data_IF_777200167392
#
_entry.id   IF_777200167392
#
_cell.length_a   1.000
_cell.length_b   1.000
_cell.length_c   1.000
_cell.angle_alpha   90.00
_cell.angle_beta   90.00
_cell.angle_gamma   90.00
#
_symmetry.space_group_name_H-M   'P 1'
#
loop_
_entity.id
_entity.type
_entity.pdbx_description
1 polymer ?
#
# COMPACT_ATOMS: atom_id res chain seq x y z
N UNK A 1 23.02 15.03 -6.61
CA UNK A 1 22.67 15.42 -5.76
C UNK A 1 21.32 14.20 -5.41
N UNK A 2 20.83 14.32 -4.47
CA UNK A 2 19.44 13.58 -3.46
C UNK A 2 18.41 14.06 -3.68
N UNK A 3 17.61 14.05 -5.08
CA UNK A 3 15.95 14.39 -4.92
C UNK A 3 15.29 13.66 -4.15
N UNK A 4 14.40 14.31 -3.19
CA UNK A 4 13.57 14.16 -2.37
C UNK A 4 11.79 13.94 -3.14
N UNK A 5 11.12 12.86 -3.11
CA UNK A 5 9.57 12.85 -3.67
C UNK A 5 9.01 11.97 -2.37
N UNK A 6 7.46 12.97 -1.94
CA UNK A 6 6.80 13.59 -1.32
C UNK A 6 5.63 12.11 -2.00
N UNK A 7 5.13 10.90 -1.04
CA UNK A 7 4.28 10.34 -1.31
C UNK A 7 3.02 10.33 -0.19
N UNK A 8 1.90 10.67 -0.65
CA UNK A 8 0.57 11.10 -0.04
C UNK A 8 -0.32 9.61 -0.07
N UNK A 9 -0.33 8.67 0.47
CA UNK A 9 -1.66 7.96 0.83
C UNK A 9 -2.64 8.52 0.99
N UNK A 10 -3.72 8.03 0.62
CA UNK A 10 -5.30 9.10 0.57
C UNK A 10 -6.48 7.80 1.22
N UNK A 11 -6.04 7.02 0.15
CA UNK A 11 -7.40 5.69 0.05
C UNK A 11 -6.69 4.55 0.15
N UNK A 12 -7.14 3.74 1.11
CA UNK A 12 -7.21 2.30 0.94
C UNK A 12 -8.47 1.16 0.24
N UNK A 13 -8.68 0.52 -0.70
CA UNK A 13 -9.69 -0.30 -0.68
C UNK A 13 -9.27 -1.71 -0.47
N UNK A 14 -10.22 -2.38 0.49
CA UNK A 14 -9.77 -4.09 1.13
C UNK A 14 -10.29 -4.61 0.34
N UNK A 15 -9.87 -6.05 0.07
CA UNK A 15 -10.41 -6.75 -0.62
C UNK A 15 -11.69 -7.18 -1.49
N UNK A 16 -11.58 -5.99 -2.54
CA UNK A 16 -12.07 -5.53 -3.68
C UNK A 16 -12.56 -6.54 -4.79
N UNK A 17 -13.80 -7.49 -5.13
CA UNK A 17 -13.80 -8.06 -5.96
C UNK A 17 -13.96 -7.22 -7.48
N UNK A 18 -13.21 -6.18 -7.18
CA UNK A 18 -13.57 -5.36 -8.65
C UNK A 18 -11.79 -5.11 -8.66
N UNK A 19 -11.14 -6.05 -7.73
CA UNK A 19 -9.77 -6.17 -7.96
C UNK A 19 -9.05 -7.46 -8.10
N UNK A 20 -9.99 -8.33 -8.20
CA UNK A 20 -9.86 -9.80 -8.31
C UNK A 20 -9.89 -10.41 -7.11
N UNK A 21 -10.32 -9.89 -6.29
CA UNK A 21 -10.52 -10.61 -4.79
C UNK A 21 -12.06 -12.04 -4.88
N UNK A 22 -11.33 -12.84 -4.44
CA UNK A 22 -12.36 -14.07 -4.25
C UNK A 22 -12.05 -15.10 -2.82
N UNK A 23 -12.64 -16.05 -2.99
CA UNK A 23 -13.08 -16.49 -1.61
C UNK A 23 -11.55 -17.09 -1.49
N UNK A 24 -10.59 -17.48 -2.57
CA UNK A 24 -9.25 -17.95 -2.21
C UNK A 24 -7.79 -17.07 -2.04
N UNK A 25 -8.46 -15.89 -2.73
CA UNK A 25 -7.66 -14.85 -3.32
C UNK A 25 -7.92 -13.18 -2.65
N UNK A 26 -6.85 -12.56 -2.10
CA UNK A 26 -7.44 -11.16 -1.24
C UNK A 26 -6.51 -10.42 -2.03
N UNK A 27 -7.41 -9.20 -2.64
CA UNK A 27 -6.41 -8.29 -3.28
C UNK A 27 -7.48 -6.92 -2.67
N UNK A 28 -6.48 -6.04 -2.48
CA UNK A 28 -6.40 -4.66 -1.63
C UNK A 28 -5.95 -3.68 -2.80
N UNK A 29 -6.24 -2.49 -2.93
CA UNK A 29 -5.65 -1.49 -3.44
C UNK A 29 -5.51 -0.43 -2.63
N UNK A 30 -4.11 0.26 -2.47
CA UNK A 30 -3.70 1.67 -2.20
C UNK A 30 -3.34 2.63 -3.63
N UNK A 31 -4.02 3.88 -2.99
CA UNK A 31 -4.17 4.95 -3.99
C UNK A 31 -3.22 6.14 -3.14
N UNK A 32 -2.78 6.69 -3.89
CA UNK A 32 -1.28 7.67 -3.36
C UNK A 32 -1.22 8.77 -4.38
N UNK A 33 -0.51 9.93 -4.31
CA UNK A 33 -0.08 10.93 -4.97
C UNK A 33 1.38 10.74 -5.17
N UNK A 34 2.68 10.83 -5.87
CA UNK A 34 3.58 11.26 -6.13
C UNK A 34 4.13 12.88 -5.94
N UNK A 35 4.84 13.78 -5.49
CA UNK A 35 5.13 14.84 -5.73
C UNK A 35 6.51 14.70 -5.58
N UNK A 36 7.26 15.25 -6.77
CA UNK A 36 8.48 15.09 -7.16
C UNK A 36 8.57 17.11 -7.84
N UNK A 37 9.81 17.46 -7.61
CA UNK A 37 9.88 18.92 -8.34
C UNK A 37 9.14 19.68 -8.53
N UNK A 38 7.88 19.88 -7.57
CA UNK A 38 6.58 20.63 -7.90
C UNK A 38 5.31 19.93 -8.33
N UNK A 39 5.45 18.90 -9.21
CA UNK A 39 4.62 18.27 -9.88
C UNK A 39 4.08 17.32 -9.31
N UNK A 40 2.92 16.81 -9.38
CA UNK A 40 1.99 15.90 -8.59
C UNK A 40 1.27 15.22 -9.23
N UNK A 41 1.89 13.53 -8.69
CA UNK A 41 0.80 12.43 -10.48
C UNK A 41 0.23 11.34 -9.29
N UNK A 42 -1.03 10.80 -9.61
CA UNK A 42 -1.83 10.37 -8.79
C UNK A 42 -1.58 8.65 -9.09
N UNK A 43 -1.41 7.60 -8.50
CA UNK A 43 -1.28 6.45 -8.70
C UNK A 43 -1.78 5.57 -7.83
N UNK A 44 -2.21 4.20 -7.99
CA UNK A 44 -2.38 2.96 -7.34
C UNK A 44 -1.34 1.54 -7.01
N UNK A 45 -1.58 1.05 -6.02
CA UNK A 45 -0.81 -0.01 -6.43
C UNK A 45 -2.09 -1.56 -5.55
N UNK A 46 -1.71 -2.53 -5.73
CA UNK A 46 -2.22 -3.62 -5.67
C UNK A 46 -1.48 -4.03 -4.13
N UNK A 47 -1.94 -5.01 -3.36
CA UNK A 47 -1.58 -5.55 -2.29
C UNK A 47 -2.08 -6.93 -2.15
N UNK A 48 -1.36 -8.05 -2.07
CA UNK A 48 -1.56 -9.12 -2.44
C UNK A 48 -1.64 -10.05 -1.05
N UNK A 49 -2.60 -11.34 -0.42
CA UNK A 49 -1.83 -11.56 0.55
C UNK A 49 -1.84 -13.18 -0.06
N UNK A 50 -0.63 -13.88 1.07
CA UNK A 50 0.16 -14.91 0.51
C UNK A 50 -1.21 -15.83 0.80
N UNK A 51 -1.33 -16.79 0.30
CA UNK A 51 -2.23 -18.12 0.81
C UNK A 51 -2.08 -19.31 2.20
N UNK A 52 -2.35 -19.60 3.01
CA UNK A 52 -2.57 -20.51 3.92
C UNK A 52 -3.27 -20.36 5.29
N UNK A 53 -4.17 -21.47 5.76
CA UNK A 53 -4.33 -20.99 7.32
C UNK A 53 -3.86 -20.63 8.18
N UNK A 54 -3.06 -19.83 8.06
CA UNK A 54 -1.94 -19.04 8.96
C UNK A 54 -1.91 -18.02 8.64
N UNK A 55 -2.55 -17.50 7.98
CA UNK A 55 -1.88 -16.21 7.72
C UNK A 55 -2.46 -14.74 8.59
N UNK A 56 -1.00 -13.88 9.69
CA UNK A 56 -1.74 -13.19 10.28
C UNK A 56 -1.22 -12.04 9.64
N UNK A 57 -2.63 -10.95 9.87
CA UNK A 57 -1.99 -9.97 9.51
C UNK A 57 -1.06 -8.85 9.73
N UNK A 58 -0.68 -9.54 10.84
CA UNK A 58 0.13 -8.23 11.91
C UNK A 58 1.75 -8.59 11.35
N UNK A 59 2.22 -10.21 11.45
CA UNK A 59 3.28 -10.23 10.77
C UNK A 59 4.02 -10.85 9.70
N UNK A 60 2.75 -10.95 8.36
CA UNK A 60 3.25 -11.93 7.17
C UNK A 60 3.42 -10.57 6.38
N UNK A 61 3.97 -11.23 5.49
CA UNK A 61 4.45 -10.04 4.98
C UNK A 61 3.35 -9.82 3.58
N UNK A 62 3.24 -8.92 3.25
CA UNK A 62 2.32 -8.21 2.14
C UNK A 62 3.11 -8.57 1.03
N UNK A 63 2.14 -9.14 -0.61
CA UNK A 63 2.80 -8.41 -1.86
C UNK A 63 2.21 -7.04 -2.04
N UNK A 64 2.80 -6.36 -2.14
CA UNK A 64 3.06 -5.11 -2.55
C UNK A 64 3.57 -5.15 -4.59
N UNK A 65 2.04 -4.57 -5.64
CA UNK A 65 3.07 -4.32 -6.72
C UNK A 65 3.63 -3.09 -7.15
N UNK A 66 4.53 -3.00 -7.92
CA UNK A 66 5.05 -2.35 -7.86
C UNK A 66 4.24 -1.03 -9.07
N UNK A 67 4.13 0.10 -8.54
CA UNK A 67 2.80 1.16 -8.74
C UNK A 67 3.51 1.81 -10.17
N UNK A 68 4.99 1.87 -10.48
CA UNK A 68 5.73 2.27 -10.92
C UNK A 68 6.15 1.94 -12.16
N UNK A 69 6.39 2.49 -13.27
CA UNK A 69 7.33 2.08 -14.42
C UNK A 69 8.25 1.40 -14.29
N UNK A 70 8.88 0.36 -14.67
CA UNK A 70 10.53 0.12 -14.27
C UNK A 70 11.87 1.29 -14.13
N UNK A 71 11.22 2.19 -14.85
CA UNK A 71 12.47 3.40 -14.63
C UNK A 71 11.89 4.37 -13.88
N UNK A 72 11.26 4.33 -12.77
CA UNK A 72 10.97 5.59 -11.57
C UNK A 72 12.06 5.26 -10.73
N UNK A 73 13.51 5.48 -10.31
CA UNK A 73 14.45 5.40 -9.58
C UNK A 73 14.25 5.74 -7.91
N UNK A 74 12.45 4.80 -7.55
CA UNK A 74 12.03 4.80 -6.39
C UNK A 74 13.06 3.74 -5.49
N UNK A 75 13.46 4.05 -4.54
CA UNK A 75 13.34 3.36 -3.43
C UNK A 75 12.11 2.20 -3.53
N UNK A 76 12.04 1.11 -3.86
CA UNK A 76 10.98 0.40 -4.11
C UNK A 76 10.81 -0.34 -2.66
N UNK A 77 11.81 -0.76 -1.84
CA UNK A 77 11.96 -1.37 -0.58
C UNK A 77 11.07 -0.25 0.47
N UNK A 78 11.59 0.72 0.27
CA UNK A 78 10.97 1.69 1.61
C UNK A 78 9.76 2.62 0.90
N UNK A 79 9.19 2.12 -0.05
CA UNK A 79 8.05 2.63 -0.78
C UNK A 79 7.02 1.46 -0.28
N UNK A 80 7.66 -0.07 -0.18
CA UNK A 80 6.63 -0.98 -0.25
C UNK A 80 6.58 -1.29 1.25
N UNK A 81 7.88 -1.35 2.28
CA UNK A 81 7.60 -1.03 3.56
C UNK A 81 6.24 0.32 4.19
N UNK A 82 6.14 0.97 3.37
CA UNK A 82 5.39 2.43 3.75
C UNK A 82 3.98 1.89 3.22
N UNK A 83 4.07 1.37 1.93
CA UNK A 83 2.38 0.53 1.87
C UNK A 83 1.68 -0.08 2.72
N UNK A 84 2.90 -1.09 3.17
CA UNK A 84 2.65 -2.31 4.28
C UNK A 84 2.51 -1.26 5.61
N UNK A 85 3.07 -0.47 5.58
CA UNK A 85 2.54 0.15 6.91
C UNK A 85 1.27 1.17 7.31
N UNK A 86 1.10 1.52 5.95
CA UNK A 86 -0.24 2.04 5.50
C UNK A 86 -1.07 1.41 5.48
N UNK A 87 -1.47 0.22 4.94
CA UNK A 87 -1.90 -0.60 4.92
C UNK A 87 -3.04 -1.31 6.25
N UNK A 88 -1.71 -1.64 7.52
CA UNK A 88 -1.84 -1.86 8.12
C UNK A 88 -2.69 -1.37 9.08
N UNK A 89 -2.62 0.17 8.74
CA UNK A 89 -2.96 1.18 9.78
C UNK A 89 -4.55 1.44 9.29
N UNK A 90 -5.23 1.18 8.07
CA UNK A 90 -6.14 0.93 7.57
C UNK A 90 -7.25 -0.39 8.49
N UNK A 91 -6.33 -1.56 8.12
CA UNK A 91 -7.28 -2.58 8.40
C UNK A 91 -6.64 -3.32 9.31
N UNK A 92 -5.66 -3.19 10.37
CA UNK A 92 -5.08 -3.75 11.67
C UNK A 92 -5.74 -3.12 12.62
N UNK A 93 -5.38 -4.23 14.14
CA UNK A 93 -5.84 -3.70 15.18
C UNK A 93 -5.53 -1.79 16.14
N UNK A 94 -4.70 -1.56 15.46
CA UNK A 94 -3.89 0.15 15.26
C UNK A 94 -5.12 0.57 14.44
N UNK A 95 -5.79 0.33 13.51
CA UNK A 95 -6.57 1.08 12.59
C UNK A 95 -7.90 1.94 13.65
N UNK A 96 -7.99 3.08 13.24
CA UNK A 96 -9.30 3.89 13.94
C UNK A 96 -10.53 3.38 13.39
N UNK A 97 -10.85 2.38 12.33
CA UNK A 97 -12.26 2.33 12.00
C UNK A 97 -12.57 0.95 12.82
N UNK A 98 -12.36 -0.68 12.17
CA UNK A 98 -12.80 -1.29 12.97
C UNK A 98 -11.69 -2.29 14.01
N UNK A 99 -11.84 -2.13 15.37
CA UNK A 99 -10.81 -2.48 16.02
C UNK A 99 -11.41 -4.10 16.42
N UNK A 100 -10.80 -5.32 15.63
CA UNK A 100 -11.19 -6.49 16.10
C UNK A 100 -9.71 -6.71 17.39
N UNK A 101 -10.20 -7.19 18.57
CA UNK A 101 -9.12 -7.77 19.46
C UNK A 101 -9.78 -8.98 19.89
N UNK A 102 -9.06 -10.19 19.63
CA UNK A 102 -9.91 -11.78 20.28
C UNK A 102 -10.42 -12.61 19.23
N UNK A 103 -10.95 -12.06 18.35
CA UNK A 103 -11.55 -12.34 17.41
C UNK A 103 -10.38 -13.29 16.16
N UNK A 104 -10.95 -14.70 16.19
CA UNK A 104 -10.25 -15.25 14.90
C UNK A 104 -11.45 -15.54 13.42
N UNK A 105 -11.15 -15.57 12.47
CA UNK A 105 -11.83 -15.84 11.27
C UNK A 105 -12.54 -15.09 10.99
N UNK A 106 -12.40 -13.67 11.05
CA UNK A 106 -12.94 -12.49 10.70
C UNK A 106 -12.83 -11.96 9.70
N UNK A 107 -13.15 -12.26 8.64
CA UNK A 107 -12.91 -11.84 6.65
C UNK A 107 -13.61 -10.66 6.52
N UNK A 108 -13.34 -9.20 6.31
CA UNK A 108 -13.41 -7.78 6.19
C UNK A 108 -13.62 -7.50 4.89
N UNK A 109 -14.56 -7.16 3.70
CA UNK A 109 -14.53 -7.44 2.28
C UNK A 109 -15.02 -6.19 2.08
N UNK A 110 -14.70 -5.51 0.73
CA UNK A 110 -14.90 -4.32 -0.22
C UNK A 110 -15.00 -2.99 0.91
N UNK A 111 -14.33 -2.98 1.96
CA UNK A 111 -14.44 -1.82 3.09
C UNK A 111 -13.29 -0.32 1.82
N UNK A 112 -13.83 0.41 2.03
CA UNK A 112 -12.73 1.69 1.45
C UNK A 112 -12.35 2.56 2.96
N UNK A 113 -11.21 3.08 2.97
CA UNK A 113 -10.69 3.88 4.27
C UNK A 113 -9.83 5.27 3.32
N UNK A 114 -10.69 6.25 3.85
CA UNK A 114 -10.47 7.29 2.94
C UNK A 114 -8.81 8.00 4.50
N UNK A 115 -8.29 7.25 4.61
CA UNK A 115 -6.90 8.19 5.27
C UNK A 115 -6.10 8.86 4.46
N UNK A 116 -5.36 9.72 4.96
CA UNK A 116 -4.14 10.62 4.41
C UNK A 116 -3.42 10.37 5.20
N UNK A 117 -2.05 9.97 5.16
CA UNK A 117 -0.62 9.60 5.36
C UNK A 117 0.42 9.85 4.03
N UNK A 118 1.67 10.66 4.62
CA UNK A 118 2.41 11.54 3.74
C UNK A 118 3.66 11.14 4.28
N UNK A 119 4.40 10.50 3.68
CA UNK A 119 6.06 9.97 3.78
C UNK A 119 6.83 11.11 2.81
N UNK A 120 7.98 10.77 3.12
CA UNK A 120 9.40 11.26 2.32
C UNK A 120 10.38 10.19 1.56
N UNK A 121 10.83 9.71 0.13
CA UNK A 121 11.40 8.83 0.26
C UNK A 121 12.63 9.83 -1.02
N UNK A 122 13.77 8.83 -0.49
CA UNK A 122 14.61 9.55 -1.50
C UNK A 122 14.77 8.80 -2.87
N UNK A 123 15.17 9.54 -3.92
CA UNK A 123 15.14 8.66 -5.34
C UNK A 123 16.95 9.07 -5.88
N UNK A 124 16.98 8.01 -6.19
CA UNK A 124 18.60 8.05 -6.53
C UNK A 124 18.81 8.72 -7.96
N UNK A 125 20.23 9.22 -8.36
CA UNK A 125 20.31 10.44 -9.17
C UNK A 125 20.83 9.28 -10.64
N UNK A 126 21.26 8.16 -10.72
CA UNK A 126 21.76 7.53 -11.74
C UNK A 126 21.06 7.07 -12.83
N UNK A 127 20.79 8.19 -13.87
CA UNK A 127 20.77 8.16 -15.25
C UNK A 127 19.95 7.23 -16.34
N UNK A 128 19.46 7.59 -17.38
CA UNK A 128 18.74 9.23 -18.62
C UNK A 128 18.07 9.59 -18.39
N UNK A 129 17.62 10.84 -18.40
CA UNK A 129 16.62 12.15 -19.39
C UNK A 129 15.49 11.53 -18.89
N UNK A 130 14.66 12.76 -18.54
CA UNK A 130 13.59 12.86 -18.73
C UNK A 130 12.73 13.16 -19.82
#
# INVERSE_FOLDING_TARGET
>A
MKHNAQITFYKCVQDSQEFGSDNEHAVSRVFFTVTVNGKTFDYHCDIRQDYGSSFSYETDPLQVSNPFSKHDHINYEHFRSSVEAYYRSCVGASGNGIKIVGASNIRMTNNTFGKVHSITIETSENSPAW
#
